data_IF_840422356307
#
_entry.id   IF_840422356307
#
_cell.length_a   1.000
_cell.length_b   1.000
_cell.length_c   1.000
_cell.angle_alpha   90.00
_cell.angle_beta   90.00
_cell.angle_gamma   90.00
#
_symmetry.space_group_name_H-M   'P 1'
#
loop_
_entity.id
_entity.type
_entity.pdbx_description
1 polymer ?
#
# COMPACT_ATOMS: atom_id res chain seq x y z
N UNK A 1 -37.33 32.73 -50.70
CA UNK A 1 -38.37 32.91 -49.97
C UNK A 1 -38.00 32.65 -48.15
N UNK A 2 -38.17 34.08 -47.84
CA UNK A 2 -39.50 34.42 -47.10
C UNK A 2 -39.66 32.98 -46.18
N UNK A 3 -39.70 33.70 -45.07
CA UNK A 3 -40.33 34.67 -44.08
C UNK A 3 -39.69 34.35 -42.59
N UNK A 4 -39.02 34.55 -41.63
CA UNK A 4 -39.01 35.34 -40.19
C UNK A 4 -39.92 34.86 -39.48
N UNK A 5 -39.56 34.99 -38.05
CA UNK A 5 -39.99 35.67 -37.20
C UNK A 5 -39.46 35.25 -35.54
N UNK A 6 -38.68 35.37 -34.70
CA UNK A 6 -38.01 36.67 -34.20
C UNK A 6 -39.27 37.02 -33.25
N UNK A 7 -38.78 37.49 -31.80
CA UNK A 7 -39.12 37.90 -30.38
C UNK A 7 -38.99 37.46 -29.20
N UNK A 8 -37.83 37.85 -28.54
CA UNK A 8 -37.82 38.75 -27.47
C UNK A 8 -38.51 38.69 -26.01
N UNK A 9 -38.07 38.50 -25.00
CA UNK A 9 -38.33 38.87 -23.69
C UNK A 9 -38.99 40.12 -23.23
N UNK A 10 -39.46 40.64 -21.91
CA UNK A 10 -38.95 40.98 -20.77
C UNK A 10 -39.25 40.40 -19.57
N UNK A 11 -38.50 41.24 -18.57
CA UNK A 11 -39.07 41.73 -16.99
C UNK A 11 -40.27 42.05 -16.87
N UNK A 12 -40.75 42.17 -15.53
CA UNK A 12 -39.68 42.08 -13.78
C UNK A 12 -41.25 42.26 -13.52
N UNK A 13 -40.76 42.28 -12.03
CA UNK A 13 -41.53 42.62 -10.52
C UNK A 13 -42.90 42.80 -9.90
N UNK A 14 -43.22 42.76 -8.63
CA UNK A 14 -43.78 43.33 -7.46
C UNK A 14 -43.61 41.84 -6.65
N UNK A 15 -43.27 42.03 -4.97
CA UNK A 15 -43.77 42.69 -4.07
C UNK A 15 -44.96 42.17 -3.14
N UNK A 16 -44.36 42.02 -1.83
CA UNK A 16 -45.63 42.42 -0.79
C UNK A 16 -46.09 40.92 -0.39
N UNK A 17 -46.26 40.48 0.31
CA UNK A 17 -46.01 40.55 2.45
C UNK A 17 -46.51 40.00 2.97
N UNK A 18 -46.35 39.79 4.45
CA UNK A 18 -46.23 38.89 5.37
C UNK A 18 -48.23 39.15 6.14
N UNK A 19 -47.76 37.74 6.92
CA UNK A 19 -48.67 37.76 8.03
C UNK A 19 -49.12 36.46 8.17
N UNK A 20 -48.44 35.55 9.51
CA UNK A 20 -48.55 35.36 10.58
C UNK A 20 -50.81 35.04 11.39
N UNK A 21 -50.20 33.66 11.32
CA UNK A 21 -51.54 33.73 12.74
C UNK A 21 -50.71 32.27 13.43
N UNK A 22 -50.52 32.71 14.63
CA UNK A 22 -50.88 31.47 16.09
C UNK A 22 -51.88 31.75 16.19
N UNK A 23 -52.73 30.38 17.19
CA UNK A 23 -53.77 30.77 17.65
C UNK A 23 -53.30 29.21 19.04
N UNK A 24 -53.63 29.75 20.22
CA UNK A 24 -53.41 29.05 21.47
C UNK A 24 -54.89 28.54 21.70
N UNK A 25 -54.99 27.98 22.65
CA UNK A 25 -54.59 27.30 24.00
C UNK A 25 -55.34 26.14 24.58
N UNK A 26 -55.04 26.34 26.19
CA UNK A 26 -55.44 25.32 27.17
C UNK A 26 -54.94 24.26 27.67
N UNK A 27 -54.31 23.38 28.57
CA UNK A 27 -54.10 23.97 30.04
C UNK A 27 -54.76 23.34 30.72
N UNK A 28 -54.23 21.59 31.06
CA UNK A 28 -55.02 21.18 32.54
C UNK A 28 -53.35 20.51 32.91
N UNK A 29 -53.00 20.84 33.99
CA UNK A 29 -52.12 20.27 35.11
C UNK A 29 -52.49 18.87 36.12
N UNK A 30 -51.63 18.15 36.42
CA UNK A 30 -51.70 17.62 37.66
C UNK A 30 -51.67 16.10 37.75
N UNK A 31 -50.74 15.66 38.13
CA UNK A 31 -50.65 14.32 38.87
C UNK A 31 -49.53 12.87 38.13
N UNK A 32 -48.46 13.10 38.62
CA UNK A 32 -47.79 12.03 39.08
C UNK A 32 -46.31 11.99 39.39
N UNK A 33 -45.76 12.94 40.27
CA UNK A 33 -44.30 12.65 40.64
C UNK A 33 -44.79 12.93 42.27
N UNK A 34 -44.31 11.85 42.30
CA UNK A 34 -44.02 11.30 44.03
C UNK A 34 -44.63 9.40 44.38
N UNK A 35 -43.46 8.88 43.83
CA UNK A 35 -43.03 7.87 44.47
C UNK A 35 -41.75 6.89 43.97
N UNK A 36 -40.96 7.09 44.99
CA UNK A 36 -39.55 6.26 45.28
C UNK A 36 -38.96 6.15 44.62
N UNK A 37 -37.93 6.21 44.17
CA UNK A 37 -36.91 6.46 45.10
C UNK A 37 -36.80 5.51 46.67
N UNK A 38 -36.60 4.33 46.26
CA UNK A 38 -36.10 3.17 47.55
C UNK A 38 -35.61 2.07 46.51
N UNK A 39 -34.27 1.71 46.25
CA UNK A 39 -33.50 0.25 46.15
C UNK A 39 -32.44 0.40 45.36
N UNK A 40 -31.64 1.56 46.01
CA UNK A 40 -30.22 1.16 45.70
C UNK A 40 -29.51 0.59 47.08
N UNK A 41 -29.76 -0.93 47.57
CA UNK A 41 -28.91 -1.47 48.15
C UNK A 41 -29.62 -3.22 48.42
N UNK A 42 -28.92 -3.76 48.42
CA UNK A 42 -29.51 -5.54 48.41
C UNK A 42 -29.45 -6.82 47.36
N UNK A 43 -28.69 -6.54 46.38
CA UNK A 43 -28.24 -8.23 46.21
C UNK A 43 -27.21 -8.15 45.54
N UNK A 44 -25.97 -7.74 46.43
CA UNK A 44 -24.74 -8.59 46.10
C UNK A 44 -25.06 -10.20 46.60
N UNK A 45 -24.16 -11.01 45.92
CA UNK A 45 -24.35 -12.40 45.91
C UNK A 45 -24.91 -13.05 45.26
N UNK A 46 -24.36 -14.48 44.79
CA UNK A 46 -24.48 -15.51 44.46
C UNK A 46 -24.79 -16.05 42.71
N UNK A 47 -24.26 -15.23 41.73
CA UNK A 47 -23.99 -16.77 40.66
C UNK A 47 -22.58 -16.39 39.75
N UNK A 48 -21.37 -16.99 40.73
CA UNK A 48 -20.04 -17.38 40.16
C UNK A 48 -20.97 -18.66 39.12
N UNK A 49 -20.68 -18.86 37.55
CA UNK A 49 -20.57 -20.65 36.76
C UNK A 49 -19.42 -20.07 35.87
N UNK A 50 -18.31 -20.40 35.83
CA UNK A 50 -17.44 -21.10 35.76
C UNK A 50 -17.98 -21.00 33.85
N UNK A 51 -16.94 -20.16 33.10
CA UNK A 51 -16.60 -20.04 32.11
C UNK A 51 -15.06 -19.90 31.63
N UNK A 52 -14.85 -21.11 31.79
CA UNK A 52 -12.93 -21.53 32.17
C UNK A 52 -12.24 -20.92 30.24
N UNK A 53 -12.29 -19.59 29.61
CA UNK A 53 -11.93 -19.44 28.58
C UNK A 53 -10.46 -20.38 28.28
N UNK A 54 -10.75 -21.37 27.63
CA UNK A 54 -9.17 -21.97 27.45
C UNK A 54 -8.20 -20.89 26.39
N UNK A 55 -7.09 -20.52 26.95
CA UNK A 55 -6.22 -19.97 26.57
C UNK A 55 -5.78 -20.90 25.78
N UNK A 56 -5.65 -20.48 24.25
CA UNK A 56 -4.85 -21.39 23.27
C UNK A 56 -3.92 -20.66 23.10
N UNK A 57 -2.73 -21.38 24.06
CA UNK A 57 -1.05 -21.11 23.86
C UNK A 57 -1.06 -20.84 22.68
N UNK A 58 -1.04 -20.03 21.67
CA UNK A 58 0.06 -19.51 20.60
C UNK A 58 0.94 -19.35 21.40
N UNK A 59 2.19 -20.41 21.42
CA UNK A 59 3.69 -20.64 21.37
C UNK A 59 4.33 -18.73 20.50
N UNK A 60 4.36 -17.57 21.73
CA UNK A 60 4.90 -16.31 21.07
C UNK A 60 6.58 -17.41 21.28
N UNK A 61 6.86 -16.97 19.71
CA UNK A 61 8.78 -17.42 20.02
C UNK A 61 9.24 -16.45 20.85
N UNK A 62 10.21 -16.90 21.84
CA UNK A 62 10.49 -16.64 22.93
C UNK A 62 11.80 -15.87 22.17
N UNK A 63 11.08 -14.18 22.98
CA UNK A 63 12.19 -13.13 22.99
C UNK A 63 13.76 -13.74 22.72
N UNK A 64 14.08 -13.71 21.28
CA UNK A 64 15.70 -13.66 21.20
C UNK A 64 16.70 -12.78 21.66
N UNK A 65 17.79 -13.24 21.78
CA UNK A 65 18.56 -12.19 22.40
C UNK A 65 19.01 -10.93 21.28
N UNK A 66 19.67 -9.54 21.50
CA UNK A 66 19.88 -9.49 20.08
C UNK A 66 21.69 -10.17 19.73
N UNK A 67 21.60 -10.49 20.03
CA UNK A 67 23.12 -10.91 19.14
C UNK A 67 22.52 -12.53 18.38
N UNK A 68 21.78 -12.71 18.68
CA UNK A 68 21.48 -13.71 17.72
C UNK A 68 20.50 -13.00 16.78
N UNK A 69 20.28 -12.13 16.48
CA UNK A 69 19.40 -11.14 15.54
C UNK A 69 20.49 -10.95 14.23
N UNK A 70 21.51 -10.15 14.72
CA UNK A 70 22.49 -9.91 13.80
C UNK A 70 23.05 -10.93 13.05
N UNK A 71 23.38 -12.21 14.06
CA UNK A 71 23.94 -13.66 13.44
C UNK A 71 22.60 -13.99 12.86
N UNK A 72 21.52 -14.15 12.47
CA UNK A 72 20.44 -14.63 11.49
C UNK A 72 20.72 -13.67 10.67
N UNK A 73 20.59 -12.39 10.90
CA UNK A 73 20.51 -11.03 9.57
C UNK A 73 22.00 -12.11 8.89
N UNK A 74 23.01 -12.35 8.86
CA UNK A 74 24.61 -12.46 8.57
C UNK A 74 24.31 -13.50 7.88
N UNK A 75 23.55 -14.78 8.73
CA UNK A 75 23.02 -15.75 7.73
C UNK A 75 22.42 -15.71 6.31
N UNK A 76 21.03 -15.02 6.51
CA UNK A 76 20.03 -14.77 5.88
C UNK A 76 21.01 -13.94 4.30
N UNK A 77 21.45 -12.86 4.66
CA UNK A 77 22.43 -12.46 3.22
C UNK A 77 23.51 -13.13 2.63
N UNK A 78 24.33 -14.09 3.53
CA UNK A 78 24.99 -15.42 2.81
C UNK A 78 24.17 -16.09 2.08
N UNK A 79 23.39 -16.71 2.56
CA UNK A 79 22.57 -17.25 1.86
C UNK A 79 21.76 -16.93 0.87
N UNK A 80 21.38 -15.80 0.42
CA UNK A 80 21.46 -14.92 -0.81
C UNK A 80 22.77 -14.22 -2.06
N UNK A 81 23.87 -15.14 -1.10
CA UNK A 81 24.90 -14.30 -1.97
C UNK A 81 25.50 -13.83 -2.04
N UNK A 82 24.93 -12.70 -0.63
CA UNK A 82 25.49 -11.12 0.15
C UNK A 82 26.03 -11.35 0.58
N UNK A 83 27.44 -10.86 0.14
CA UNK A 83 28.70 -10.74 1.06
C UNK A 83 28.54 -9.71 1.77
N UNK A 84 28.20 -8.73 1.16
CA UNK A 84 28.31 -7.34 2.18
C UNK A 84 27.02 -6.53 1.87
N UNK A 85 26.40 -5.74 2.68
CA UNK A 85 25.74 -4.33 2.17
C UNK A 85 26.34 -3.05 2.34
N UNK A 86 25.85 -2.26 1.56
CA UNK A 86 26.29 -0.92 1.29
C UNK A 86 25.32 0.04 1.61
N UNK A 87 26.05 1.22 2.28
CA UNK A 87 25.15 2.60 2.58
C UNK A 87 24.66 3.00 1.49
N UNK A 88 24.04 3.03 1.33
CA UNK A 88 23.05 4.29 0.14
C UNK A 88 22.33 5.41 0.66
N UNK A 89 22.17 6.91 0.39
CA UNK A 89 20.92 7.70 0.96
C UNK A 89 20.82 7.34 2.50
N UNK A 90 21.77 7.41 3.11
CA UNK A 90 21.75 6.95 4.45
C UNK A 90 21.36 5.87 5.31
N UNK A 91 21.14 4.93 4.70
CA UNK A 91 21.23 3.39 5.56
C UNK A 91 21.43 2.16 4.74
N UNK A 92 22.11 1.30 5.14
CA UNK A 92 22.03 -0.32 4.83
C UNK A 92 21.00 -1.40 5.03
N UNK A 93 20.61 -2.75 4.33
CA UNK A 93 19.93 -3.66 4.49
C UNK A 93 19.99 -3.83 5.70
N UNK A 94 21.29 -4.68 5.95
CA UNK A 94 21.73 -5.30 6.86
C UNK A 94 21.09 -4.48 8.41
N UNK A 95 21.36 -3.39 8.79
CA UNK A 95 20.72 -2.77 9.65
C UNK A 95 19.24 -2.51 9.42
N UNK A 96 18.21 -2.43 8.58
CA UNK A 96 17.10 -2.22 7.96
C UNK A 96 16.46 -3.96 8.68
N UNK A 97 17.22 -4.59 8.17
CA UNK A 97 16.57 -6.03 8.70
C UNK A 97 16.78 -6.58 10.12
N UNK A 98 17.84 -6.02 10.33
CA UNK A 98 18.25 -6.01 12.25
C UNK A 98 17.37 -5.42 12.49
N UNK A 99 16.90 -4.14 12.82
CA UNK A 99 15.79 -3.40 13.23
C UNK A 99 14.57 -3.54 13.12
N UNK A 100 13.62 -4.26 12.13
CA UNK A 100 12.59 -4.68 11.67
C UNK A 100 12.47 -6.00 12.59
N UNK A 101 13.29 -7.04 12.82
CA UNK A 101 13.04 -7.95 14.00
C UNK A 101 13.22 -7.57 15.09
N UNK A 102 14.10 -6.83 15.64
CA UNK A 102 13.84 -6.43 16.81
C UNK A 102 12.99 -5.85 17.04
N UNK A 103 12.58 -4.95 16.17
CA UNK A 103 11.20 -4.11 16.48
C UNK A 103 10.08 -5.37 16.92
N UNK A 104 10.05 -6.30 16.16
CA UNK A 104 8.68 -7.28 15.90
C UNK A 104 8.85 -8.51 17.13
N UNK A 105 9.73 -7.90 17.89
CA UNK A 105 10.74 -9.24 19.29
C UNK A 105 10.67 -10.54 18.13
N UNK A 106 11.23 -10.47 17.06
CA UNK A 106 11.19 -11.58 16.53
C UNK A 106 10.03 -12.50 15.87
N UNK A 107 8.80 -12.20 15.48
CA UNK A 107 8.04 -12.59 15.16
C UNK A 107 8.41 -13.01 13.39
N UNK A 108 9.04 -12.04 12.73
CA UNK A 108 9.37 -12.07 11.68
C UNK A 108 10.23 -12.60 11.39
N UNK A 109 10.78 -13.66 12.02
CA UNK A 109 12.00 -14.64 11.81
C UNK A 109 11.67 -15.87 10.66
N UNK A 110 10.40 -16.32 10.97
CA UNK A 110 10.11 -17.20 9.72
C UNK A 110 10.21 -16.57 8.54
N UNK A 111 9.50 -15.65 8.89
CA UNK A 111 8.74 -14.91 7.09
C UNK A 111 10.18 -14.63 6.41
N UNK A 112 11.17 -13.75 7.18
CA UNK A 112 12.52 -13.72 6.76
C UNK A 112 13.29 -15.09 6.26
N UNK A 113 13.14 -15.83 7.17
CA UNK A 113 13.95 -17.00 6.73
C UNK A 113 13.67 -18.12 5.77
N UNK A 114 12.35 -17.41 5.33
CA UNK A 114 11.34 -18.35 4.05
C UNK A 114 11.40 -17.72 3.63
N UNK A 115 11.72 -16.19 2.97
CA UNK A 115 11.65 -15.57 2.06
C UNK A 115 12.52 -14.25 0.96
N UNK A 116 13.73 -14.65 2.46
CA UNK A 116 15.46 -14.08 2.43
C UNK A 116 15.26 -12.50 2.46
N UNK A 117 16.38 -12.56 1.67
CA UNK A 117 17.22 -10.90 2.21
C UNK A 117 15.82 -10.11 0.75
N UNK A 118 15.23 -8.48 0.77
CA UNK A 118 14.59 -8.20 0.00
C UNK A 118 15.44 -7.62 -1.25
N UNK A 119 14.76 -8.60 -2.18
CA UNK A 119 15.27 -8.22 -3.77
C UNK A 119 15.15 -6.47 -4.57
N UNK A 120 14.34 -6.25 -4.09
CA UNK A 120 13.96 -4.81 -4.43
C UNK A 120 14.77 -3.53 -4.06
N UNK A 121 15.91 -4.37 -2.93
CA UNK A 121 16.80 -3.66 -3.15
C UNK A 121 18.48 -3.49 -3.07
N UNK A 122 18.23 -3.94 -4.63
CA UNK A 122 19.87 -4.24 -5.07
C UNK A 122 20.71 -4.03 -4.75
N UNK A 123 20.51 -2.48 -5.47
CA UNK A 123 22.04 -1.50 -5.40
C UNK A 123 22.65 -1.67 -3.78
N UNK A 124 22.12 -1.54 -2.88
CA UNK A 124 21.92 -2.05 -1.00
C UNK A 124 23.24 -3.46 -1.03
N UNK A 125 23.20 -4.18 -2.02
CA UNK A 125 23.80 -5.70 -1.91
C UNK A 125 24.77 -5.79 -3.15
N UNK A 126 26.04 -6.24 -2.30
CA UNK A 126 27.16 -6.94 -3.30
C UNK A 126 26.55 -8.32 -3.13
N UNK A 127 26.41 -8.76 -4.24
CA UNK A 127 26.31 -10.42 -5.05
C UNK A 127 27.53 -10.76 -5.78
N UNK A 128 27.71 -11.51 -5.24
CA UNK A 128 28.90 -12.13 -6.09
C UNK A 128 28.90 -13.44 -6.96
N UNK A 129 27.49 -13.39 -7.29
CA UNK A 129 26.45 -14.35 -7.84
C UNK A 129 26.92 -13.86 -9.75
N UNK A 130 27.23 -14.38 -10.47
CA UNK A 130 27.33 -13.99 -11.77
C UNK A 130 25.71 -14.16 -12.34
N UNK A 131 25.17 -13.43 -12.90
CA UNK A 131 23.96 -13.53 -13.67
C UNK A 131 23.78 -14.76 -14.27
N UNK A 132 23.10 -15.84 -13.67
CA UNK A 132 22.97 -16.91 -14.75
C UNK A 132 21.61 -17.72 -14.44
N UNK A 133 21.08 -16.87 -15.16
CA UNK A 133 19.47 -17.20 -15.49
C UNK A 133 19.20 -16.56 -16.47
N UNK A 134 18.53 -17.71 -17.77
CA UNK A 134 18.06 -17.00 -18.49
C UNK A 134 16.47 -16.60 -18.73
N UNK A 135 16.44 -15.48 -17.78
CA UNK A 135 15.35 -14.17 -18.07
C UNK A 135 16.56 -12.86 -18.55
N UNK A 136 16.16 -12.52 -20.22
CA UNK A 136 17.06 -11.50 -20.67
C UNK A 136 16.94 -10.21 -19.34
N UNK A 137 17.80 -10.01 -19.02
CA UNK A 137 18.04 -8.97 -17.59
C UNK A 137 17.33 -7.77 -18.22
N UNK A 138 15.93 -7.82 -18.15
CA UNK A 138 15.26 -6.65 -19.02
C UNK A 138 15.84 -5.45 -17.93
N UNK A 139 16.07 -4.47 -18.91
CA UNK A 139 16.49 -3.23 -18.61
C UNK A 139 15.76 -2.46 -17.73
N UNK A 140 16.21 -2.33 -16.11
CA UNK A 140 15.91 -1.34 -15.23
C UNK A 140 16.06 0.18 -15.44
N UNK A 141 14.56 1.15 -14.98
CA UNK A 141 14.88 2.32 -15.55
C UNK A 141 15.70 2.99 -14.72
N UNK A 142 16.87 3.78 -15.55
CA UNK A 142 17.87 4.43 -14.67
C UNK A 142 17.73 5.68 -15.06
N UNK A 143 16.98 6.29 -15.13
CA UNK A 143 16.50 7.81 -14.81
C UNK A 143 14.78 7.64 -14.10
N UNK A 144 14.79 8.86 -12.71
CA UNK A 144 13.44 8.97 -12.79
C UNK A 144 12.12 9.18 -13.62
N UNK A 145 12.77 9.74 -14.82
CA UNK A 145 11.72 9.62 -16.29
C UNK A 145 11.18 8.62 -16.23
N UNK A 146 12.26 7.50 -16.44
CA UNK A 146 11.94 6.80 -17.02
C UNK A 146 10.80 5.08 -16.06
N UNK A 147 11.26 5.80 -14.72
CA UNK A 147 10.83 4.82 -13.78
C UNK A 147 8.99 5.36 -12.85
N UNK A 148 8.60 6.76 -13.25
CA UNK A 148 7.39 7.05 -13.76
C UNK A 148 6.93 6.74 -14.47
N UNK A 149 7.56 6.23 -15.50
CA UNK A 149 6.58 5.86 -17.26
C UNK A 149 6.29 4.36 -16.64
N UNK A 150 7.29 3.64 -16.30
CA UNK A 150 7.46 1.92 -16.07
C UNK A 150 6.19 1.99 -14.79
N UNK A 151 5.90 3.26 -13.72
CA UNK A 151 4.64 2.63 -12.58
C UNK A 151 3.74 2.84 -13.00
N UNK A 152 3.43 4.11 -14.29
CA UNK A 152 2.56 4.44 -14.66
C UNK A 152 1.89 3.26 -15.70
N UNK A 153 2.57 2.89 -16.52
CA UNK A 153 2.02 1.43 -17.77
C UNK A 153 1.89 0.48 -16.86
N UNK A 154 2.69 0.03 -15.20
CA UNK A 154 2.39 -1.18 -14.51
C UNK A 154 1.26 -1.34 -13.95
N UNK A 155 0.56 0.17 -13.61
CA UNK A 155 -0.36 0.55 -12.55
C UNK A 155 -1.88 -0.85 -13.30
N UNK A 156 -2.54 -1.58 -11.62
CA UNK A 156 -3.32 -2.38 -12.00
C UNK A 156 -3.00 -3.56 -12.44
N UNK A 157 -1.18 -3.82 -13.12
CA UNK A 157 -0.93 -5.18 -13.29
C UNK A 157 -0.29 -6.17 -12.73
N UNK A 158 -0.78 -7.28 -12.85
CA UNK A 158 0.53 -8.53 -12.28
C UNK A 158 1.75 -7.77 -12.89
N UNK A 159 2.91 -8.39 -11.65
CA UNK A 159 4.47 -7.98 -12.68
C UNK A 159 4.97 -8.65 -13.82
N UNK A 160 4.36 -9.27 -14.51
CA UNK A 160 4.48 -9.83 -15.90
C UNK A 160 4.07 -9.40 -16.81
N UNK A 161 3.05 -8.77 -16.44
CA UNK A 161 2.37 -7.96 -17.75
C UNK A 161 2.81 -6.50 -18.00
N UNK A 162 3.13 -6.00 -16.36
CA UNK A 162 3.65 -4.61 -16.00
C UNK A 162 5.46 -4.66 -16.78
N UNK A 163 6.18 -5.82 -16.93
CA UNK A 163 7.19 -6.01 -16.90
C UNK A 163 7.19 -5.88 -19.03
N UNK A 164 6.03 -6.67 -19.71
CA UNK A 164 5.70 -6.59 -21.08
C UNK A 164 5.18 -4.93 -21.31
N UNK A 165 4.77 -4.17 -20.66
CA UNK A 165 4.28 -2.98 -21.19
C UNK A 165 5.70 -1.82 -21.05
N UNK A 166 6.61 -2.20 -19.98
CA UNK A 166 7.56 -1.58 -20.07
C UNK A 166 8.54 -2.11 -21.09
N UNK A 167 8.94 -3.10 -21.43
CA UNK A 167 10.01 -3.86 -22.46
C UNK A 167 8.90 -2.95 -23.74
N UNK A 168 7.84 -2.90 -24.29
CA UNK A 168 7.20 -2.60 -25.07
C UNK A 168 7.66 -0.98 -25.00
N UNK A 169 7.60 -0.39 -23.92
CA UNK A 169 7.94 1.04 -24.20
C UNK A 169 9.37 1.81 -24.26
N UNK A 170 10.28 0.77 -23.86
CA UNK A 170 11.80 0.78 -23.93
C UNK A 170 11.78 0.38 -25.86
N UNK A 171 10.84 -0.43 -26.14
CA UNK A 171 11.09 -0.65 -27.84
C UNK A 171 10.61 0.78 -28.63
N UNK A 172 10.11 1.88 -28.32
CA UNK A 172 9.91 2.99 -28.50
C UNK A 172 11.14 4.05 -28.34
N UNK A 173 11.67 3.55 -27.16
CA UNK A 173 12.68 4.52 -27.08
C UNK A 173 13.98 4.73 -27.88
N UNK A 174 15.36 5.52 -27.94
CA UNK A 174 16.19 5.74 -29.09
C UNK A 174 17.20 5.14 -28.19
N UNK A 175 17.36 4.33 -28.03
CA UNK A 175 18.70 3.65 -28.28
C UNK A 175 18.17 3.04 -26.37
N UNK A 176 17.43 2.47 -26.48
CA UNK A 176 16.53 2.16 -25.14
C UNK A 176 16.34 2.93 -24.35
N UNK A 177 17.04 4.43 -24.22
CA UNK A 177 16.73 5.06 -23.45
C UNK A 177 15.38 5.90 -23.77
N UNK A 178 14.21 6.11 -22.61
CA UNK A 178 12.95 6.80 -23.18
C UNK A 178 13.10 8.05 -22.31
N UNK A 179 12.78 9.04 -23.02
CA UNK A 179 13.15 10.49 -23.19
C UNK A 179 12.07 11.17 -22.97
N UNK A 180 11.93 12.33 -22.38
CA UNK A 180 10.55 12.90 -22.21
C UNK A 180 9.86 13.41 -23.64
N UNK A 181 11.28 14.30 -24.57
CA UNK A 181 11.12 14.67 -26.03
C UNK A 181 10.93 13.22 -26.69
N UNK A 182 11.24 12.12 -26.45
CA UNK A 182 10.95 10.89 -27.44
C UNK A 182 9.69 10.55 -27.72
N UNK A 183 8.54 10.78 -26.41
CA UNK A 183 7.11 10.93 -25.57
C UNK A 183 6.93 11.87 -26.04
N UNK A 184 6.91 13.10 -26.32
CA UNK A 184 6.26 14.44 -27.10
C UNK A 184 6.04 14.15 -28.75
N UNK A 185 7.30 13.51 -29.27
CA UNK A 185 7.64 13.18 -30.35
C UNK A 185 6.58 12.40 -31.17
N UNK A 186 6.00 11.21 -30.20
CA UNK A 186 4.93 10.26 -30.66
C UNK A 186 3.62 10.76 -30.54
N UNK A 187 3.22 11.78 -30.14
CA UNK A 187 1.85 12.46 -30.18
C UNK A 187 2.07 13.30 -31.25
N UNK A 188 0.75 13.30 -31.79
CA UNK A 188 0.52 13.92 -33.33
C UNK A 188 -0.98 14.23 -33.69
N UNK A 189 -0.96 15.92 -33.30
CA UNK A 189 -2.56 16.50 -33.31
C UNK A 189 -3.16 16.18 -31.75
N UNK A 190 -2.49 16.34 -30.88
CA UNK A 190 -2.87 16.00 -29.41
C UNK A 190 -3.32 14.83 -29.45
N UNK A 191 -3.17 13.52 -29.77
CA UNK A 191 -3.46 12.20 -29.72
C UNK A 191 -2.25 11.69 -29.32
N UNK A 192 -2.93 10.52 -28.19
CA UNK A 192 -1.58 9.35 -28.36
C UNK A 192 -1.05 8.39 -28.69
N UNK A 193 -1.58 7.84 -29.77
CA UNK A 193 -1.95 6.90 -30.62
C UNK A 193 -0.93 6.36 -30.73
N UNK A 194 0.84 6.83 -30.89
CA UNK A 194 2.00 6.74 -31.42
C UNK A 194 2.81 5.98 -30.12
N UNK A 195 1.87 6.59 -28.88
CA UNK A 195 2.27 5.79 -27.81
C UNK A 195 1.29 4.64 -27.00
N UNK A 196 0.13 4.73 -27.67
CA UNK A 196 -0.85 3.54 -26.86
C UNK A 196 -1.04 2.82 -27.87
N UNK A 197 -0.87 2.53 -29.14
CA UNK A 197 -1.25 1.61 -30.12
C UNK A 197 -0.02 0.48 -29.97
N UNK A 198 1.38 0.98 -29.98
CA UNK A 198 2.37 -0.08 -30.24
C UNK A 198 2.52 -0.65 -28.38
N UNK A 199 2.33 -0.11 -27.67
CA UNK A 199 2.77 -0.72 -25.82
C UNK A 199 1.88 -1.32 -25.80
N UNK A 200 -0.02 -0.89 -26.07
CA UNK A 200 -1.17 -1.24 -25.54
C UNK A 200 -1.60 -0.89 -24.39
N UNK A 201 -1.66 0.37 -24.43
CA UNK A 201 -1.57 1.08 -22.58
C UNK A 201 -3.15 1.24 -22.83
N UNK A 202 -3.80 1.55 -21.73
CA UNK A 202 -4.96 2.48 -22.04
C UNK A 202 -4.61 4.08 -22.18
N UNK A 203 -6.21 5.00 -22.78
CA UNK A 203 -5.72 6.18 -22.87
C UNK A 203 -5.41 7.09 -21.67
N UNK A 204 -6.26 6.39 -20.51
CA UNK A 204 -5.20 7.35 -19.58
C UNK A 204 -4.42 7.10 -18.77
N UNK A 205 -3.41 5.98 -19.06
CA UNK A 205 -1.88 5.44 -18.88
C UNK A 205 -1.26 6.17 -19.96
N UNK A 206 -1.86 6.06 -21.00
CA UNK A 206 -0.89 6.85 -22.29
C UNK A 206 -0.92 8.73 -22.26
N UNK A 207 -2.30 9.30 -21.39
CA UNK A 207 -1.76 10.18 -21.45
C UNK A 207 -0.89 10.89 -20.21
N UNK A 208 -1.09 10.13 -19.28
CA UNK A 208 -0.22 10.22 -17.84
C UNK A 208 0.99 9.99 -18.14
N UNK A 209 1.55 9.37 -19.02
CA UNK A 209 3.06 9.03 -19.38
C UNK A 209 3.34 10.44 -20.21
N UNK A 210 2.29 10.90 -21.00
CA UNK A 210 2.21 12.42 -21.66
C UNK A 210 2.78 13.32 -20.79
N UNK A 211 2.03 13.53 -20.02
CA UNK A 211 2.05 14.62 -18.33
C UNK A 211 2.97 15.02 -18.13
N UNK A 212 3.51 13.50 -17.65
CA UNK A 212 4.84 13.20 -17.00
C UNK A 212 6.27 14.33 -18.23
N UNK A 213 6.25 13.56 -19.40
CA UNK A 213 6.96 13.84 -20.24
C UNK A 213 7.30 15.44 -20.17
N UNK A 214 5.52 16.30 -20.43
CA UNK A 214 5.44 17.85 -20.30
C UNK A 214 6.20 18.61 -18.84
N UNK A 215 6.20 17.55 -17.78
CA UNK A 215 6.36 18.50 -16.48
C UNK A 215 8.08 18.38 -16.98
N UNK A 216 8.41 16.96 -17.28
CA UNK A 216 9.80 16.86 -17.12
C UNK A 216 10.83 17.98 -18.66
N UNK A 217 10.04 18.12 -19.94
CA UNK A 217 10.29 19.49 -20.67
C UNK A 217 9.95 20.61 -20.23
N UNK A 218 9.18 20.73 -19.67
CA UNK A 218 8.70 22.56 -19.28
C UNK A 218 9.88 22.34 -17.82
N UNK A 219 10.57 22.08 -17.43
CA UNK A 219 11.40 22.30 -15.81
C UNK A 219 10.68 21.75 -14.88
N UNK A 220 9.03 21.43 -15.24
CA UNK A 220 8.29 21.69 -13.76
C UNK A 220 8.63 20.26 -12.82
N UNK A 221 9.48 19.51 -13.90
CA UNK A 221 10.33 18.37 -12.89
C UNK A 221 11.77 17.98 -13.26
N UNK A 222 12.74 17.68 -12.31
CA UNK A 222 14.11 17.12 -12.70
C UNK A 222 14.17 16.31 -11.75
N UNK A 223 15.41 15.55 -12.85
CA UNK A 223 16.31 14.26 -12.16
C UNK A 223 16.81 15.03 -10.76
N UNK A 224 17.40 15.95 -10.93
CA UNK A 224 18.26 16.72 -9.94
C UNK A 224 16.87 16.88 -8.52
N UNK A 225 16.19 17.63 -8.82
CA UNK A 225 15.01 17.60 -7.61
C UNK A 225 14.27 16.30 -7.35
N UNK A 226 14.33 15.29 -8.34
CA UNK A 226 13.35 14.07 -7.65
C UNK A 226 14.35 13.50 -6.84
N UNK A 227 16.13 13.22 -6.41
CA UNK A 227 17.09 12.66 -6.40
C UNK A 227 17.63 13.30 -4.82
N UNK A 228 17.20 14.80 -4.85
CA UNK A 228 17.88 15.36 -3.83
C UNK A 228 16.87 16.27 -2.22
N UNK A 229 15.72 15.88 -3.03
CA UNK A 229 14.28 16.73 -2.32
C UNK A 229 13.83 15.61 -1.30
N UNK A 230 13.57 16.53 -0.13
CA UNK A 230 12.96 15.31 0.75
C UNK A 230 11.69 14.72 0.46
N UNK A 231 11.12 13.74 0.61
CA UNK A 231 10.03 12.55 0.42
C UNK A 231 8.80 13.54 -0.13
N UNK A 232 8.59 13.94 1.18
CA UNK A 232 7.09 15.01 1.37
C UNK A 232 7.22 16.32 0.26
N UNK A 233 8.26 16.96 -0.32
CA UNK A 233 8.51 17.60 -1.70
C UNK A 233 8.26 17.12 -2.92
N UNK A 234 8.89 15.89 -2.84
CA UNK A 234 8.92 14.67 -4.17
C UNK A 234 7.77 14.65 -4.27
N UNK A 235 6.49 13.98 -3.24
CA UNK A 235 5.10 14.27 -3.38
C UNK A 235 4.58 14.70 -3.78
N UNK A 236 4.97 16.01 -3.13
CA UNK A 236 3.79 17.10 -3.44
C UNK A 236 3.78 17.46 -4.91
N UNK A 237 4.93 17.68 -5.63
CA UNK A 237 4.87 17.80 -6.88
C UNK A 237 4.63 16.76 -7.53
N UNK A 238 4.66 15.14 -7.40
CA UNK A 238 4.33 13.91 -8.47
C UNK A 238 2.69 14.39 -8.19
N UNK A 239 2.21 14.51 -7.20
CA UNK A 239 0.44 14.20 -6.93
C UNK A 239 0.05 15.43 -8.15
N UNK A 240 0.54 16.25 -8.10
CA UNK A 240 0.16 17.45 -9.24
C UNK A 240 0.13 16.95 -10.96
N UNK A 241 0.80 15.93 -11.25
CA UNK A 241 0.83 15.36 -12.26
C UNK A 241 -0.45 14.44 -12.68
N UNK A 242 -1.43 14.73 -13.47
CA UNK A 242 -2.82 14.15 -13.58
C UNK A 242 -2.11 12.49 -13.70
N UNK A 243 -2.74 11.57 -13.08
CA UNK A 243 -2.58 10.19 -13.66
C UNK A 243 -1.75 9.70 -12.11
N UNK A 244 -0.73 10.53 -11.69
CA UNK A 244 0.34 10.04 -10.64
C UNK A 244 -0.60 10.38 -9.34
N UNK A 245 -0.95 9.19 -8.47
CA UNK A 245 -1.60 9.12 -7.10
C UNK A 245 -0.83 8.91 -6.64
N UNK A 246 -1.53 8.78 -4.74
CA UNK A 246 -0.27 8.53 -3.68
C UNK A 246 1.11 7.27 -3.88
N UNK A 247 0.07 6.48 -4.26
CA UNK A 247 0.31 4.73 -4.33
C UNK A 247 1.59 4.99 -5.63
N UNK A 248 1.30 5.48 -6.61
CA UNK A 248 2.06 5.90 -7.44
C UNK A 248 3.75 6.70 -7.19
N UNK A 249 3.37 7.34 -6.24
CA UNK A 249 4.43 8.10 -5.50
C UNK A 249 5.33 7.16 -4.22
N UNK A 250 4.17 6.66 -3.83
CA UNK A 250 5.12 5.47 -2.86
C UNK A 250 5.95 4.10 -3.52
N UNK A 251 5.40 3.74 -4.69
CA UNK A 251 5.99 2.77 -5.33
C UNK A 251 7.70 3.59 -6.20
N UNK A 252 7.22 4.99 -6.48
CA UNK A 252 8.69 5.47 -7.24
C UNK A 252 10.02 5.96 -5.73
N UNK A 253 9.32 6.49 -4.80
CA UNK A 253 9.80 6.28 -3.72
C UNK A 253 10.44 5.53 -3.20
N UNK A 254 9.95 4.42 -3.14
CA UNK A 254 11.07 3.02 -2.76
C UNK A 254 11.38 2.01 -3.87
N UNK A 255 10.74 2.32 -4.94
CA UNK A 255 11.80 1.34 -5.96
C UNK A 255 12.78 1.71 -6.70
N UNK A 256 12.64 3.20 -7.05
CA UNK A 256 13.56 4.05 -8.02
C UNK A 256 14.28 4.62 -6.76
N UNK A 257 13.94 5.66 -5.49
CA UNK A 257 14.83 6.58 -4.57
C UNK A 257 15.37 5.33 -3.84
N UNK A 258 14.55 4.26 -3.69
CA UNK A 258 15.14 3.49 -2.74
C UNK A 258 15.00 3.82 -0.80
N UNK A 259 14.14 5.20 -0.75
CA UNK A 259 13.69 5.50 0.00
C UNK A 259 12.97 4.06 1.04
N UNK A 260 13.87 3.84 2.46
CA UNK A 260 13.60 3.27 3.85
C UNK A 260 12.47 3.36 4.09
N UNK A 261 11.86 4.65 4.63
CA UNK A 261 10.42 4.90 5.42
C UNK A 261 9.25 4.71 4.75
N UNK A 262 9.05 4.16 3.65
CA UNK A 262 7.42 4.35 2.42
C UNK A 262 6.59 3.03 3.24
N UNK A 263 5.69 3.46 3.63
CA UNK A 263 4.79 2.30 3.84
C UNK A 263 3.69 2.47 2.48
N UNK A 264 3.13 2.01 1.80
CA UNK A 264 2.38 1.98 0.32
C UNK A 264 0.98 1.40 0.82
N UNK A 265 0.42 2.14 1.85
CA UNK A 265 -1.20 1.72 2.52
C UNK A 265 -2.06 1.77 1.67
N UNK A 266 -1.44 2.28 0.10
CA UNK A 266 -2.62 2.46 -1.12
C UNK A 266 -2.21 1.07 -1.79
N UNK A 267 -1.46 0.25 -1.55
CA UNK A 267 -1.11 -0.77 -2.55
C UNK A 267 -2.36 -1.98 -1.74
N UNK A 268 -2.88 -2.82 -2.55
CA UNK A 268 -3.79 -3.69 -2.16
C UNK A 268 -2.94 -5.19 -1.40
N UNK A 269 -1.51 -5.56 -1.75
CA UNK A 269 -1.11 -6.75 -1.68
C UNK A 269 -0.22 -6.15 -0.03
N UNK A 270 -0.10 -5.08 -0.17
CA UNK A 270 0.43 -4.61 1.46
C UNK A 270 -0.16 -4.57 2.41
N UNK A 271 -1.80 -4.27 2.05
CA UNK A 271 -3.09 -4.05 2.94
C UNK A 271 -3.14 -5.61 3.20
N UNK A 272 -3.39 -6.62 2.57
CA UNK A 272 -3.62 -7.99 2.62
C UNK A 272 -2.77 -8.24 3.37
N UNK A 273 -1.57 -8.49 3.07
CA UNK A 273 -0.26 -8.31 4.13
C UNK A 273 -0.54 -7.96 5.42
N UNK A 274 -0.24 -6.49 5.37
CA UNK A 274 -1.16 -6.05 7.15
C UNK A 274 -2.00 -6.93 7.63
N UNK A 275 -2.92 -7.10 7.20
CA UNK A 275 -4.23 -7.73 7.72
C UNK A 275 -3.91 -8.66 8.13
N UNK A 276 -3.30 -9.53 7.17
CA UNK A 276 -3.26 -11.22 7.69
C UNK A 276 -1.45 -11.04 9.24
N UNK A 277 -0.79 -10.60 8.94
CA UNK A 277 0.65 -10.23 9.51
C UNK A 277 0.07 -9.68 11.34
N UNK A 278 -0.46 -8.61 10.87
CA UNK A 278 -1.02 -7.55 12.41
C UNK A 278 -2.20 -7.99 13.37
N UNK A 279 -2.66 -9.32 12.00
CA UNK A 279 -4.19 -9.48 12.43
C UNK A 279 -5.11 -8.33 12.64
N UNK A 280 -4.77 -7.38 12.10
CA UNK A 280 -6.02 -5.94 11.55
C UNK A 280 -7.44 -6.53 11.30
N UNK A 281 -8.35 -6.00 11.89
CA UNK A 281 -9.52 -6.25 11.69
C UNK A 281 -9.78 -4.68 10.44
N UNK A 282 -10.28 -4.75 9.35
CA UNK A 282 -10.60 -4.04 8.15
C UNK A 282 -11.69 -3.76 9.12
N UNK A 283 -12.48 -2.15 8.63
CA UNK A 283 -13.46 -1.07 9.53
C UNK A 283 -14.85 -1.37 8.51
N UNK A 284 -14.51 -2.25 7.06
CA UNK A 284 -15.71 -2.24 6.45
C UNK A 284 -16.57 -3.48 6.44
N UNK A 285 -17.44 -3.65 5.98
CA UNK A 285 -18.88 -4.81 6.14
C UNK A 285 -18.03 -6.22 5.41
N UNK A 286 -16.87 -6.48 4.95
CA UNK A 286 -16.09 -7.61 4.33
C UNK A 286 -14.73 -7.42 5.31
N UNK A 287 -14.13 -6.59 6.02
CA UNK A 287 -13.21 -6.49 6.95
C UNK A 287 -11.86 -6.17 6.02
N UNK A 288 -12.09 -5.38 5.01
CA UNK A 288 -11.31 -5.04 4.19
C UNK A 288 -10.42 -3.72 5.08
N UNK A 289 -9.08 -3.39 4.67
CA UNK A 289 -8.45 -1.92 5.42
C UNK A 289 -8.54 -0.89 4.76
N UNK A 290 -9.87 -0.78 3.76
CA UNK A 290 -10.13 -0.10 3.21
C UNK A 290 -10.11 1.48 3.15
N UNK A 291 -10.77 2.10 4.77
CA UNK A 291 -11.41 2.85 4.87
C UNK A 291 -10.64 4.41 5.89
N UNK A 292 -10.83 5.21 5.45
CA UNK A 292 -9.58 6.02 6.03
C UNK A 292 -9.73 5.85 8.07
N UNK A 293 -10.44 5.15 8.64
CA UNK A 293 -9.99 4.85 9.93
C UNK A 293 -9.27 3.89 10.12
N UNK A 294 -8.78 3.42 8.96
CA UNK A 294 -8.05 1.95 9.24
C UNK A 294 -6.54 2.70 8.72
N UNK A 295 -6.41 3.66 8.09
CA UNK A 295 -4.97 4.54 8.33
C UNK A 295 -4.08 4.33 9.10
N UNK A 296 -4.71 4.69 10.89
CA UNK A 296 -4.51 5.04 11.44
C UNK A 296 -3.76 4.15 12.21
N UNK A 297 -4.63 2.53 12.02
CA UNK A 297 -4.62 1.66 12.83
C UNK A 297 -3.41 1.15 11.23
N UNK A 298 -3.16 1.16 10.88
CA UNK A 298 -2.05 0.59 10.01
C UNK A 298 -0.48 1.40 10.23
N UNK A 299 -0.98 2.64 10.28
CA UNK A 299 0.19 3.28 11.00
C UNK A 299 0.78 3.14 12.40
N UNK A 300 -0.72 2.84 13.34
CA UNK A 300 -0.37 2.43 14.51
C UNK A 300 0.83 0.65 14.54
N UNK A 301 0.44 0.03 14.17
CA UNK A 301 1.25 -1.48 13.57
C UNK A 301 2.22 -1.20 13.11
N UNK A 302 2.94 -0.27 12.37
CA UNK A 302 4.00 -0.11 11.19
C UNK A 302 5.02 0.81 11.68
N UNK A 303 4.32 1.80 12.83
CA UNK A 303 5.44 2.69 14.07
C UNK A 303 6.41 2.22 14.66
N UNK A 304 6.49 1.00 14.91
CA UNK A 304 7.86 0.80 15.62
C UNK A 304 8.96 0.39 14.39
N UNK A 305 8.77 0.31 13.13
CA UNK A 305 9.22 -0.38 12.22
C UNK A 305 10.35 0.79 11.50
N UNK A 306 9.85 2.32 11.62
CA UNK A 306 10.31 3.19 11.27
C UNK A 306 11.52 3.50 11.74
N UNK A 307 13.05 3.13 10.78
CA UNK A 307 12.73 4.54 9.85
C UNK A 307 13.08 3.23 8.64
N UNK A 308 12.41 1.97 8.81
CA UNK A 308 12.31 0.96 7.51
C UNK A 308 11.43 0.44 7.22
N UNK A 309 10.57 1.21 7.40
CA UNK A 309 8.53 0.58 6.90
C UNK A 309 9.11 0.38 5.42
N UNK A 310 9.40 0.26 4.45
CA UNK A 310 9.98 -0.06 3.14
C UNK A 310 10.14 -1.59 3.33
N UNK A 311 11.21 -2.10 3.95
CA UNK A 311 11.51 -3.46 4.46
C UNK A 311 11.06 -4.09 4.75
N UNK A 312 9.76 -3.93 5.85
CA UNK A 312 8.40 -4.37 6.22
C UNK A 312 7.46 -4.59 5.38
N UNK A 313 6.88 -3.25 4.62
CA UNK A 313 6.28 -3.35 3.08
C UNK A 313 6.62 -4.52 2.31
N UNK A 314 7.86 -5.00 1.72
CA UNK A 314 8.64 -5.93 0.98
C UNK A 314 8.10 -7.09 1.57
N UNK A 315 8.21 -7.46 3.07
CA UNK A 315 7.45 -8.63 3.42
C UNK A 315 5.50 -8.94 3.80
N UNK A 316 5.50 -8.08 3.52
CA UNK A 316 3.78 -7.55 3.75
C UNK A 316 3.47 -7.94 2.00
N UNK A 317 3.89 -8.00 0.70
CA UNK A 317 3.34 -8.52 -0.21
C UNK A 317 3.73 -10.09 -0.16
N UNK A 318 4.91 -10.66 0.36
CA UNK A 318 5.22 -11.77 0.69
C UNK A 318 4.31 -12.85 1.46
N UNK A 319 3.74 -12.10 2.55
CA UNK A 319 2.59 -12.56 3.18
C UNK A 319 1.10 -12.93 2.54
N UNK A 320 1.34 -11.61 1.89
CA UNK A 320 -0.26 -11.33 0.51
C UNK A 320 -0.19 -12.80 -0.24
N UNK A 321 1.05 -12.87 -0.93
CA UNK A 321 1.45 -13.92 -1.59
C UNK A 321 1.55 -15.62 -1.41
N UNK A 322 1.61 -15.41 0.09
CA UNK A 322 1.34 -16.89 0.83
C UNK A 322 0.44 -17.10 1.20
N UNK A 323 -0.18 -18.30 1.03
CA UNK A 323 -1.79 -18.98 1.31
C UNK A 323 -1.63 -19.54 3.46
N UNK A 324 -0.64 -19.47 3.46
CA UNK A 324 -0.31 -20.18 4.85
C UNK A 324 0.62 -19.35 5.58
N UNK A 325 0.72 -18.06 6.36
CA UNK A 325 1.94 -17.99 7.00
C UNK A 325 1.92 -18.26 8.81
N UNK A 326 1.26 -19.07 8.96
CA UNK A 326 0.47 -19.12 10.34
C UNK A 326 -0.31 -20.43 10.23
N UNK A 327 -0.47 -21.70 9.14
CA UNK A 327 -0.93 -22.63 9.79
C UNK A 327 0.03 -24.31 9.58
N UNK A 328 0.80 -24.03 11.06
CA UNK A 328 1.04 -24.84 11.16
C UNK A 328 0.53 -25.21 12.78
N UNK A 329 -0.68 -26.38 13.14
CA UNK A 329 -0.64 -26.98 13.83
C UNK A 329 -2.22 -27.19 14.80
N UNK A 330 -2.85 -27.28 13.92
CA UNK A 330 -4.51 -28.20 14.43
C UNK A 330 -4.80 -29.82 13.64
N UNK A 331 -3.79 -30.08 13.02
CA UNK A 331 -4.06 -31.86 12.59
C UNK A 331 -3.00 -32.88 13.53
N UNK A 332 -3.46 -32.35 15.14
CA UNK A 332 -3.24 -33.64 16.19
C UNK A 332 -4.56 -34.65 16.35
N UNK A 333 -4.40 -35.44 15.44
CA UNK A 333 -5.67 -36.79 15.96
C UNK A 333 -6.88 -36.64 16.35
N UNK A 334 -8.30 -36.71 15.87
CA UNK A 334 -9.04 -37.57 15.80
C UNK A 334 -9.75 -38.00 14.86
N UNK A 335 -9.58 -39.69 15.19
CA UNK A 335 -9.95 -40.54 14.33
C UNK A 335 -9.79 -41.96 15.17
N UNK A 336 -9.93 -42.23 16.62
CA UNK A 336 -10.92 -43.09 16.78
C UNK A 336 -11.08 -44.55 16.77
N UNK A 337 -11.21 -45.93 17.53
CA UNK A 337 -11.05 -46.88 17.49
C UNK A 337 -11.70 -47.65 16.34
N UNK A 338 -11.41 -48.37 15.57
CA UNK A 338 -12.16 -49.31 14.33
C UNK A 338 -12.43 -50.61 15.91
N UNK A 339 -14.00 -51.20 16.48
CA UNK A 339 -14.58 -51.97 16.75
C UNK A 339 -14.76 -53.08 15.92
N UNK A 340 -14.04 -54.51 16.00
CA UNK A 340 -14.39 -55.50 15.54
C UNK A 340 -15.69 -55.79 16.02
N UNK A 341 -16.42 -56.24 15.27
CA UNK A 341 -17.37 -57.01 15.67
C UNK A 341 -17.08 -58.56 14.48
N UNK A 342 -16.95 -59.65 14.81
CA UNK A 342 -17.51 -60.64 14.41
C UNK A 342 -18.83 -61.11 14.72
N UNK A 343 -19.66 -61.04 13.13
CA UNK A 343 -20.86 -62.23 12.94
C UNK A 343 -20.42 -62.80 11.44
#
# INVERSE_FOLDING_TARGET
>A
MVTTRSKKRPYDSTEEGKETNQRESKDTSDDVSKRRTTNRSKQAQAKQQDTTAKETDTKTPKSMNPSDVSSFVDKILKEAGIEETKTQNGWCLKEAMTHILKADSGRMFPLVQQHGAPTIFASLQHCKISTGGAAEAMTEPKTCFESLCRIVAGQQLAGAAAMKMWKRLLDLADNGKLTPEKVLELVKNGMEEGLREPVGLSNAKARSIVNIAQAFHNGDLSEEFLKTSEEQKIRKELIKIKGIGPWSCDMFCMFFLELPDIMPIGDLGVRVGMKRYFNLKGSDKHGYLCQKKDLEKMGNATGPFAPYRSVVAYYMWKVADTKDVYQSNSNSKKQSPKNNRKK
#
